data_IF_351392490789
#
_entry.id   IF_351392490789
#
_cell.length_a   1.000
_cell.length_b   1.000
_cell.length_c   1.000
_cell.angle_alpha   90.00
_cell.angle_beta   90.00
_cell.angle_gamma   90.00
#
_symmetry.space_group_name_H-M   'P 1'
#
loop_
_entity.id
_entity.type
_entity.pdbx_description
1 polymer ?
#
# COMPACT_ATOMS: atom_id res chain seq x y z
N UNK A 1 22.07 12.55 14.76
CA UNK A 1 21.77 11.16 14.82
C UNK A 1 20.29 10.76 14.95
N UNK A 2 19.33 11.59 15.75
CA UNK A 2 17.78 10.87 15.37
C UNK A 2 17.36 10.83 14.30
N UNK A 3 18.14 12.50 13.97
CA UNK A 3 17.48 12.60 12.27
C UNK A 3 17.99 11.87 11.22
N UNK A 4 18.99 10.95 11.38
CA UNK A 4 19.41 9.91 10.30
C UNK A 4 18.49 9.16 10.35
N UNK A 5 18.00 8.63 11.53
CA UNK A 5 17.06 7.31 11.76
C UNK A 5 15.80 7.22 10.98
N UNK A 6 15.25 8.80 11.39
CA UNK A 6 13.96 9.66 10.70
C UNK A 6 14.25 9.30 9.02
N UNK A 7 15.20 9.83 8.67
CA UNK A 7 15.44 9.76 7.27
C UNK A 7 15.64 8.32 6.38
N UNK A 8 15.57 7.35 7.28
CA UNK A 8 15.56 6.22 6.92
C UNK A 8 14.33 5.68 6.26
N UNK A 9 13.44 5.91 7.17
CA UNK A 9 11.84 5.68 7.02
C UNK A 9 11.80 5.89 5.57
N UNK A 10 10.84 4.47 5.39
CA UNK A 10 10.62 4.73 4.10
C UNK A 10 8.97 4.44 3.89
N UNK A 11 8.11 5.48 3.11
CA UNK A 11 7.08 5.65 2.89
C UNK A 11 6.68 5.27 1.37
N UNK A 12 5.63 4.40 1.61
CA UNK A 12 5.08 3.64 0.16
C UNK A 12 3.78 3.65 0.38
N UNK A 13 2.79 3.24 -0.39
CA UNK A 13 1.58 3.47 -0.90
C UNK A 13 0.93 2.09 -1.77
N UNK A 14 1.01 1.07 -0.67
CA UNK A 14 0.41 -0.38 -1.12
C UNK A 14 -1.18 0.05 -1.54
N UNK A 15 -1.54 -0.75 -3.17
CA UNK A 15 -2.45 -0.54 -3.50
C UNK A 15 -3.08 -1.92 -3.36
N UNK A 16 -3.99 -2.14 -2.45
CA UNK A 16 -4.55 -3.78 -1.99
C UNK A 16 -6.05 -4.22 -2.19
N UNK A 17 -6.33 -5.04 -3.00
CA UNK A 17 -7.68 -5.59 -3.27
C UNK A 17 -8.02 -6.55 -1.97
N UNK A 18 -9.56 -6.37 -1.16
CA UNK A 18 -9.70 -6.98 -0.31
C UNK A 18 -11.31 -7.32 -0.34
N UNK A 19 -11.75 -8.29 -0.27
CA UNK A 19 -13.01 -8.48 -0.03
C UNK A 19 -13.89 -7.42 0.92
N UNK A 20 -15.01 -6.91 0.30
CA UNK A 20 -15.80 -5.99 0.50
C UNK A 20 -17.22 -6.42 1.41
N UNK A 21 -16.19 -6.63 2.55
CA UNK A 21 -17.26 -7.53 3.53
C UNK A 21 -16.88 -6.92 5.12
N UNK A 22 -17.75 -7.04 5.89
CA UNK A 22 -17.43 -6.48 7.38
C UNK A 22 -15.82 -7.07 8.06
N UNK A 23 -15.10 -6.47 8.37
CA UNK A 23 -13.99 -7.34 9.26
C UNK A 23 -12.92 -7.57 8.43
N UNK A 24 -12.98 -7.39 7.24
CA UNK A 24 -11.58 -7.57 6.25
C UNK A 24 -10.96 -7.01 6.34
N UNK A 25 -11.42 -5.17 6.30
CA UNK A 25 -10.31 -4.36 6.61
C UNK A 25 -9.63 -4.75 7.87
N UNK A 26 -10.39 -4.54 8.75
CA UNK A 26 -9.62 -4.92 9.98
C UNK A 26 -8.84 -5.70 9.86
N UNK A 27 -8.86 -7.10 9.37
CA UNK A 27 -7.72 -7.92 9.11
C UNK A 27 -6.49 -7.54 8.20
N UNK A 28 -6.57 -6.67 7.58
CA UNK A 28 -5.84 -6.26 6.62
C UNK A 28 -5.05 -5.17 7.75
N UNK A 29 -5.59 -4.18 8.12
CA UNK A 29 -5.46 -3.59 9.29
C UNK A 29 -4.21 -3.96 10.47
N UNK A 30 -4.89 -5.11 11.08
CA UNK A 30 -4.37 -5.94 12.18
C UNK A 30 -3.04 -6.48 11.52
N UNK A 31 -3.11 -6.96 10.21
CA UNK A 31 -1.71 -7.55 10.24
C UNK A 31 -0.78 -6.95 9.68
N UNK A 32 -1.14 -5.40 9.05
CA UNK A 32 0.11 -4.41 9.18
C UNK A 32 0.50 -4.17 10.18
N UNK A 33 -0.70 -4.18 11.09
CA UNK A 33 -0.11 -3.42 12.58
C UNK A 33 0.95 -4.68 13.39
N UNK A 34 0.60 -5.78 13.38
CA UNK A 34 1.04 -7.07 13.65
C UNK A 34 2.41 -7.45 13.23
N UNK A 35 2.60 -6.34 11.72
CA UNK A 35 4.37 -6.52 11.01
C UNK A 35 4.51 -4.91 11.12
N UNK A 36 4.45 -4.05 12.19
CA UNK A 36 5.18 -3.14 12.21
C UNK A 36 4.92 -1.85 11.39
N UNK A 37 4.22 -2.02 10.21
CA UNK A 37 4.13 -1.27 9.85
C UNK A 37 3.35 0.03 10.42
N UNK A 38 3.61 1.04 9.72
CA UNK A 38 2.90 3.07 10.75
C UNK A 38 1.62 3.04 9.77
N UNK A 39 0.60 2.55 9.64
CA UNK A 39 -0.58 3.33 8.99
C UNK A 39 -0.68 4.67 8.64
N UNK A 40 -1.26 5.46 7.77
CA UNK A 40 -1.60 6.60 7.67
C UNK A 40 -3.49 6.78 6.97
N UNK A 41 -2.42 7.06 6.05
CA UNK A 41 -4.29 7.33 5.16
C UNK A 41 -4.83 5.95 4.08
N UNK A 42 -6.05 5.81 4.26
CA UNK A 42 -6.70 4.86 3.57
C UNK A 42 -7.42 4.99 2.69
N UNK A 43 -7.46 5.10 1.61
CA UNK A 43 -8.49 5.61 0.96
C UNK A 43 -9.11 4.07 -0.34
N UNK A 44 -10.50 4.83 -0.69
CA UNK A 44 -10.72 3.56 -1.82
C UNK A 44 -10.35 4.09 -3.36
N UNK A 45 -9.46 3.17 -4.29
CA UNK A 45 -9.15 3.77 -5.02
C UNK A 45 -10.14 3.03 -6.48
N UNK A 46 -10.25 1.77 -6.12
CA UNK A 46 -11.53 1.20 -7.04
C UNK A 46 -12.35 0.34 -6.53
N UNK A 47 -13.45 -0.12 -7.24
CA UNK A 47 -14.77 -0.94 -6.38
C UNK A 47 -15.35 -1.87 -7.67
N UNK A 48 -14.96 -3.16 -6.78
CA UNK A 48 -15.84 -4.31 -8.10
C UNK A 48 -16.93 -4.77 -7.21
N UNK A 49 -18.02 -5.75 -8.27
CA UNK A 49 -18.86 -6.06 -7.44
C UNK A 49 -18.97 -7.13 -5.96
N UNK A 50 -17.78 -7.36 -5.53
CA UNK A 50 -17.66 -8.09 -4.21
C UNK A 50 -15.92 -7.88 -3.61
N UNK A 51 -15.56 -6.74 -4.38
CA UNK A 51 -13.88 -6.42 -3.64
C UNK A 51 -14.27 -4.62 -3.46
N UNK A 52 -13.05 -4.41 -2.89
CA UNK A 52 -12.65 -2.91 -2.93
C UNK A 52 -10.89 -3.31 -3.12
N UNK A 53 -10.39 -2.06 -4.18
CA UNK A 53 -8.86 -1.83 -3.90
C UNK A 53 -9.17 -0.74 -3.26
N UNK A 54 -7.87 -0.71 -2.21
CA UNK A 54 -7.64 0.60 -1.28
C UNK A 54 -6.11 0.76 -1.81
N UNK A 55 -5.79 2.26 -0.99
CA UNK A 55 -5.14 2.91 -1.46
C UNK A 55 -4.41 3.04 0.35
N UNK A 56 -3.41 2.28 0.84
CA UNK A 56 -2.43 2.37 2.30
C UNK A 56 -1.58 3.32 2.17
N UNK A 57 -1.37 4.20 2.84
CA UNK A 57 -0.01 4.99 2.64
C UNK A 57 1.07 3.91 4.10
N UNK A 58 1.69 3.78 3.49
CA UNK A 58 2.65 3.08 4.95
C UNK A 58 3.61 3.41 5.03
N UNK A 59 3.96 3.90 6.58
CA UNK A 59 5.93 3.83 6.72
C UNK A 59 6.31 2.43 7.10
N UNK A 60 7.33 2.04 6.54
CA UNK A 60 8.35 1.36 7.37
C UNK A 60 9.84 1.72 7.69
N UNK A 61 10.65 1.04 8.57
CA UNK A 61 11.60 1.02 9.35
C UNK A 61 12.91 1.44 7.77
N UNK A 62 12.91 0.49 7.01
CA UNK A 62 14.11 0.54 6.28
C UNK A 62 13.08 -0.93 5.58
N UNK A 63 14.34 -1.09 3.89
CA UNK A 63 13.83 -1.98 3.08
C UNK A 63 13.58 -3.09 3.28
N UNK A 64 13.90 -3.86 4.48
CA UNK A 64 14.22 -5.09 5.24
C UNK A 64 12.79 -4.93 5.83
N UNK A 65 12.38 -4.21 6.25
CA UNK A 65 11.10 -4.10 7.36
C UNK A 65 10.14 -4.48 5.68
N UNK A 66 10.29 -3.66 5.04
CA UNK A 66 9.38 -3.42 3.43
C UNK A 66 9.13 -4.86 3.05
N UNK A 67 10.27 -5.72 2.88
CA UNK A 67 9.86 -6.99 2.35
C UNK A 67 8.93 -7.88 3.22
N UNK A 68 9.44 -7.90 5.06
CA UNK A 68 9.24 -8.89 5.60
C UNK A 68 7.39 -8.13 5.49
N UNK A 69 6.90 -7.07 5.59
CA UNK A 69 4.91 -6.77 5.60
C UNK A 69 4.99 -7.01 4.11
N UNK A 70 5.29 -6.90 2.94
CA UNK A 70 4.95 -7.85 1.92
C UNK A 70 4.81 -8.79 1.73
N UNK A 71 5.90 -9.94 2.28
CA UNK A 71 5.67 -11.22 2.52
C UNK A 71 4.78 -11.84 3.82
N UNK A 72 4.30 -11.09 4.86
CA UNK A 72 3.09 -11.54 5.67
C UNK A 72 2.35 -11.11 5.02
N UNK A 73 2.15 -10.18 4.11
CA UNK A 73 0.36 -9.63 3.38
C UNK A 73 0.25 -10.84 2.67
N UNK A 74 1.30 -11.39 1.59
CA UNK A 74 1.24 -12.49 1.25
C UNK A 74 0.38 -14.21 1.77
N UNK A 75 0.12 -13.82 2.74
CA UNK A 75 -0.88 -15.22 3.79
C UNK A 75 -1.60 -15.13 4.44
N UNK A 76 -2.09 -13.68 3.97
CA UNK A 76 -3.80 -13.11 4.34
C UNK A 76 -4.48 -13.85 2.99
N UNK A 77 -5.19 -14.16 2.77
CA UNK A 77 -6.34 -15.17 1.83
C UNK A 77 -7.39 -14.05 1.33
N UNK A 78 -7.01 -13.26 2.29
CA UNK A 78 -8.46 -12.31 1.58
C UNK A 78 -7.86 -10.91 1.04
N UNK A 79 -6.70 -11.13 0.74
CA UNK A 79 -6.09 -9.61 0.44
C UNK A 79 -4.95 -10.26 -0.57
N UNK A 80 -4.50 -9.36 -2.16
CA UNK A 80 -3.80 -9.24 -2.61
C UNK A 80 -3.33 -8.39 -3.16
N UNK A 81 -1.89 -8.29 -2.64
CA UNK A 81 -0.88 -6.82 -3.15
C UNK A 81 -0.91 -7.02 -4.71
N UNK A 82 -1.69 -5.47 -5.07
CA UNK A 82 -1.22 -5.42 -6.86
C UNK A 82 -0.30 -4.30 -6.77
N UNK A 83 -0.20 -3.17 -5.96
CA UNK A 83 1.14 -2.83 -6.55
C UNK A 83 1.64 -2.31 -5.13
N UNK A 84 2.93 -1.91 -4.81
CA UNK A 84 3.80 -0.61 -4.07
C UNK A 84 4.11 0.25 -4.69
N UNK A 85 4.13 1.60 -4.43
CA UNK A 85 4.20 2.95 -5.09
C UNK A 85 5.31 3.65 -4.13
N UNK A 86 6.05 3.94 -4.82
CA UNK A 86 6.98 5.30 -4.26
C UNK A 86 6.05 6.20 -4.55
N UNK A 87 5.98 7.21 -3.45
CA UNK A 87 5.47 8.61 -3.84
C UNK A 87 5.85 9.49 -4.27
N UNK A 88 7.32 9.64 -3.88
CA UNK A 88 8.52 10.13 -3.98
C UNK A 88 8.52 9.92 -6.07
N UNK A 89 8.84 8.95 -5.78
CA UNK A 89 8.95 8.31 -7.40
C UNK A 89 8.03 9.07 -8.33
N UNK A 90 6.64 8.34 -7.57
CA UNK A 90 5.56 8.63 -8.62
C UNK A 90 5.31 10.43 -8.87
N UNK A 91 5.67 11.08 -7.79
CA UNK A 91 5.37 12.43 -7.93
C UNK A 91 6.68 12.82 -8.96
N UNK A 92 8.51 12.58 -8.66
CA UNK A 92 8.56 12.94 -10.17
C UNK A 92 8.91 12.34 -11.61
N UNK A 93 7.38 11.49 -11.54
CA UNK A 93 7.26 11.34 -12.76
C UNK A 93 6.03 11.64 -12.91
N UNK A 94 4.74 12.42 -12.00
CA UNK A 94 3.72 12.68 -11.74
C UNK A 94 3.18 13.14 -13.43
N UNK A 95 3.80 13.88 -13.74
CA UNK A 95 2.99 14.39 -15.20
C UNK A 95 3.21 13.33 -15.94
N UNK A 96 4.06 12.37 -16.52
CA UNK A 96 4.01 11.28 -17.25
C UNK A 96 2.83 9.80 -16.65
N UNK A 97 2.99 10.43 -15.40
CA UNK A 97 2.26 9.22 -15.08
C UNK A 97 0.72 9.42 -15.52
N UNK A 98 0.94 10.75 -14.77
CA UNK A 98 -0.96 11.09 -15.15
C UNK A 98 -1.25 10.92 -16.82
N UNK A 99 -0.54 11.42 -17.69
CA UNK A 99 -0.77 11.07 -18.94
C UNK A 99 -0.68 9.55 -19.46
N UNK A 100 -0.41 8.15 -18.48
CA UNK A 100 -0.53 7.04 -18.83
C UNK A 100 -1.40 6.67 -18.23
N UNK A 101 -1.47 7.04 -17.66
CA UNK A 101 -2.71 6.11 -16.52
C UNK A 101 -3.93 6.18 -16.96
N UNK A 102 -4.24 6.64 -18.62
CA UNK A 102 -5.17 6.26 -18.90
C UNK A 102 -5.25 5.12 -19.50
N UNK A 103 -4.59 4.67 -18.74
CA UNK A 103 -4.33 3.66 -19.14
C UNK A 103 -5.04 2.77 -18.75
N UNK A 104 -5.38 3.15 -18.78
CA UNK A 104 -6.18 2.05 -17.96
C UNK A 104 -6.28 1.87 -17.95
N UNK A 105 -6.53 2.13 -18.34
CA UNK A 105 -7.28 1.73 -18.60
C UNK A 105 -7.44 1.33 -19.53
N UNK A 106 -6.96 1.74 -19.49
CA UNK A 106 -7.45 1.46 -20.10
C UNK A 106 -7.44 0.80 -19.99
N UNK A 107 -7.27 0.85 -20.28
CA UNK A 107 -7.56 0.41 -20.55
C UNK A 107 -7.60 -0.11 -20.83
#
# INVERSE_FOLDING_TARGET
>A
MISTKSEQRLLRIFRVRVLDKPGYLGKLAGRLGELGANIGEITIFAQGPDFLIREISLQFENQEHLVRVIDGLSTLESVSLEAVIDPVEQAHEGGKIAVKSRFPLDS
#
